data_IF_986429499882
#
_entry.id   IF_986429499882
#
_cell.length_a   1.000
_cell.length_b   1.000
_cell.length_c   1.000
_cell.angle_alpha   90.00
_cell.angle_beta   90.00
_cell.angle_gamma   90.00
#
_symmetry.space_group_name_H-M   'P 1'
#
loop_
_entity.id
_entity.type
_entity.pdbx_description
1 polymer ?
#
# COMPACT_ATOMS: atom_id res chain seq x y z
N UNK A 1 8.52 12.02 -20.62
CA UNK A 1 8.54 12.61 -18.86
C UNK A 1 7.74 11.39 -18.37
N UNK A 2 9.10 10.53 -17.50
CA UNK A 2 8.84 9.37 -16.27
C UNK A 2 7.93 9.52 -15.46
N UNK A 3 7.30 10.75 -14.76
CA UNK A 3 7.36 10.85 -13.79
C UNK A 3 5.83 10.41 -13.16
N UNK A 4 5.26 9.60 -11.74
CA UNK A 4 4.20 8.93 -11.83
C UNK A 4 3.52 8.28 -12.16
N UNK A 5 4.29 6.99 -12.57
CA UNK A 5 3.94 5.68 -13.51
C UNK A 5 2.49 4.89 -12.35
N UNK A 6 2.00 4.87 -12.86
CA UNK A 6 1.02 4.06 -11.45
C UNK A 6 1.50 2.63 -10.88
N UNK A 7 2.53 2.30 -11.91
CA UNK A 7 3.27 0.75 -11.33
C UNK A 7 4.54 0.88 -10.70
N UNK A 8 4.59 2.00 -10.59
CA UNK A 8 5.60 2.77 -9.45
C UNK A 8 5.86 1.79 -8.39
N UNK A 9 4.93 2.19 -7.48
CA UNK A 9 4.56 1.76 -5.85
C UNK A 9 4.56 0.03 -5.84
N UNK A 10 4.06 -0.34 -6.59
CA UNK A 10 4.22 -1.90 -6.74
C UNK A 10 4.92 -2.85 -6.80
N UNK A 11 5.72 -2.08 -7.63
CA UNK A 11 6.68 -2.52 -8.00
C UNK A 11 8.29 -2.14 -7.42
N UNK A 12 8.00 -1.26 -6.31
CA UNK A 12 9.11 -0.78 -5.50
C UNK A 12 8.79 -1.86 -4.40
N UNK A 13 7.67 -1.68 -4.19
CA UNK A 13 7.31 -2.68 -2.72
C UNK A 13 7.98 -4.07 -3.31
N UNK A 14 7.79 -4.52 -4.29
CA UNK A 14 7.69 -5.77 -4.23
C UNK A 14 9.66 -5.73 -4.08
N UNK A 15 10.34 -5.13 -5.04
CA UNK A 15 11.57 -4.93 -5.24
C UNK A 15 12.03 -5.00 -3.76
N UNK A 16 11.47 -4.59 -2.77
CA UNK A 16 12.52 -4.23 -1.62
C UNK A 16 11.93 -5.47 -0.61
N UNK A 17 11.09 -6.29 -0.95
CA UNK A 17 10.35 -7.53 -0.16
C UNK A 17 11.30 -8.27 -1.20
N UNK A 18 11.70 -8.28 -2.09
CA UNK A 18 12.49 -9.46 -3.08
C UNK A 18 14.29 -9.68 -2.10
N UNK A 19 14.19 -8.44 -1.27
CA UNK A 19 15.43 -8.05 -0.76
C UNK A 19 15.24 -8.85 1.01
N UNK A 20 14.50 -9.09 1.30
CA UNK A 20 13.88 -9.88 2.59
C UNK A 20 14.14 -8.84 3.63
N UNK A 21 13.42 -6.98 3.43
CA UNK A 21 12.81 -6.21 4.16
C UNK A 21 11.82 -6.66 4.72
N UNK A 22 11.62 -6.92 6.29
CA UNK A 22 10.02 -7.00 6.17
C UNK A 22 8.68 -6.40 6.04
N UNK A 23 7.48 -6.72 6.06
CA UNK A 23 6.42 -5.79 5.55
C UNK A 23 6.52 -4.92 6.31
N UNK A 24 6.66 -5.16 7.77
CA UNK A 24 6.46 -4.10 8.50
C UNK A 24 6.98 -2.60 8.84
N UNK A 25 8.43 -3.19 8.33
CA UNK A 25 9.33 -2.06 8.18
C UNK A 25 9.00 -1.14 7.07
N UNK A 26 8.70 -1.77 5.55
CA UNK A 26 8.40 -1.31 4.51
C UNK A 26 6.96 -0.43 4.13
N UNK A 27 6.12 -0.64 4.85
CA UNK A 27 4.71 -0.51 4.67
C UNK A 27 4.46 1.18 4.76
N UNK A 28 4.78 1.30 6.14
CA UNK A 28 4.92 2.91 6.72
C UNK A 28 5.30 3.77 5.68
N UNK A 29 6.05 3.40 4.75
CA UNK A 29 6.78 4.70 3.70
C UNK A 29 6.05 4.45 2.77
N UNK A 30 5.01 3.53 2.41
CA UNK A 30 3.68 3.32 1.35
C UNK A 30 2.23 3.93 1.73
N UNK A 31 2.21 3.81 2.88
CA UNK A 31 0.81 3.96 4.06
C UNK A 31 0.79 4.64 5.14
N UNK A 32 1.23 4.33 6.07
CA UNK A 32 0.80 5.15 7.87
C UNK A 32 1.62 6.77 7.37
N UNK A 33 3.28 6.43 6.65
CA UNK A 33 3.65 7.96 6.66
C UNK A 33 2.91 8.99 6.04
N UNK A 34 3.11 8.27 4.69
CA UNK A 34 2.05 9.43 3.98
C UNK A 34 0.68 9.70 4.75
N UNK A 35 0.13 8.86 4.97
CA UNK A 35 -1.51 9.20 5.72
C UNK A 35 -0.69 10.43 6.70
N UNK A 36 0.45 10.15 7.36
CA UNK A 36 0.75 11.33 9.01
C UNK A 36 0.92 12.15 8.13
N UNK A 37 1.58 12.51 7.30
CA UNK A 37 2.22 13.48 6.70
C UNK A 37 1.15 14.76 6.14
N UNK A 38 0.31 13.75 5.05
CA UNK A 38 -1.01 14.76 4.35
C UNK A 38 -1.93 14.76 5.76
N UNK A 39 -1.99 14.39 7.12
CA UNK A 39 -2.86 14.22 7.76
C UNK A 39 -4.47 13.71 7.36
N UNK A 40 -4.27 12.34 6.64
CA UNK A 40 -5.54 11.08 6.36
C UNK A 40 -5.44 10.74 7.81
N UNK A 41 -6.67 10.95 8.64
CA UNK A 41 -7.04 10.49 9.53
C UNK A 41 -7.32 8.86 9.66
N UNK A 42 -8.32 8.59 8.66
CA UNK A 42 -9.15 7.59 8.57
C UNK A 42 -8.28 6.62 7.52
N UNK A 43 -7.10 6.90 7.11
CA UNK A 43 -6.68 5.93 5.76
C UNK A 43 -4.84 5.63 6.56
N UNK A 44 -4.23 4.60 5.58
CA UNK A 44 -2.92 3.98 5.98
C UNK A 44 -2.93 3.50 7.65
N UNK A 45 -3.69 2.88 7.31
CA UNK A 45 -3.57 2.00 8.72
C UNK A 45 -4.96 1.12 8.61
N UNK A 46 -4.97 -0.55 8.42
CA UNK A 46 -6.23 -1.55 9.25
C UNK A 46 -6.54 -1.34 10.14
N UNK A 47 -7.94 -0.94 10.64
CA UNK A 47 -8.02 -0.86 12.13
C UNK A 47 -9.91 -0.58 11.35
N UNK A 48 -10.47 -0.90 12.47
CA UNK A 48 -11.89 -0.62 12.45
C UNK A 48 -12.55 0.82 12.73
N UNK A 49 -13.13 1.27 11.85
CA UNK A 49 -13.60 3.06 11.47
C UNK A 49 -12.77 3.84 10.58
N UNK A 50 -11.70 3.14 10.35
CA UNK A 50 -10.80 3.51 9.09
C UNK A 50 -11.48 3.36 7.72
N UNK A 51 -11.08 3.88 6.66
CA UNK A 51 -11.95 3.55 5.46
C UNK A 51 -11.06 1.94 5.04
N UNK A 52 -11.88 1.89 3.91
CA UNK A 52 -11.31 0.31 3.52
C UNK A 52 -10.78 0.17 2.16
N UNK A 53 -9.70 0.78 2.23
CA UNK A 53 -8.49 1.53 0.91
C UNK A 53 -7.89 0.21 1.21
N UNK A 54 -7.51 -0.46 0.88
CA UNK A 54 -6.81 -2.09 0.70
C UNK A 54 -6.11 -2.68 -0.27
N UNK A 55 -5.38 -3.23 -0.29
CA UNK A 55 -4.53 -3.79 -1.57
C UNK A 55 -4.48 -5.38 -1.03
N UNK A 56 -5.02 -6.40 -1.82
CA UNK A 56 -4.58 -7.58 -1.37
C UNK A 56 -3.32 -7.91 -1.91
N UNK A 57 -2.66 -8.68 -1.84
CA UNK A 57 -1.27 -9.36 -2.25
C UNK A 57 -1.28 -10.73 -2.27
N UNK A 58 -0.67 -11.57 -3.35
CA UNK A 58 -0.47 -12.80 -3.49
C UNK A 58 1.14 -13.40 -2.87
N UNK A 59 1.00 -14.89 -2.97
CA UNK A 59 2.18 -15.24 -2.80
C UNK A 59 3.43 -14.75 -3.36
N UNK A 60 3.53 -14.10 -4.18
CA UNK A 60 4.58 -13.05 -4.93
C UNK A 60 4.95 -12.27 -4.65
N UNK A 61 3.49 -11.24 -3.97
CA UNK A 61 3.88 -9.91 -3.76
C UNK A 61 3.34 -9.26 -4.76
N UNK A 62 2.45 -9.98 -5.72
CA UNK A 62 1.58 -9.37 -6.79
C UNK A 62 0.51 -8.88 -6.83
N UNK A 63 -0.28 -8.04 -6.92
CA UNK A 63 -1.89 -7.53 -6.38
C UNK A 63 -2.44 -8.58 -7.57
N UNK A 64 -3.39 -8.82 -6.42
CA UNK A 64 -4.70 -9.83 -6.35
C UNK A 64 -5.75 -9.09 -6.48
N UNK A 65 -6.06 -7.70 -5.58
CA UNK A 65 -7.27 -7.48 -5.60
C UNK A 65 -6.86 -5.44 -5.28
N UNK A 66 -7.91 -4.99 -5.40
CA UNK A 66 -7.68 -3.59 -4.53
C UNK A 66 -8.99 -3.48 -4.24
N UNK A 67 -9.47 -2.81 -2.95
CA UNK A 67 -10.77 -2.29 -2.32
C UNK A 67 -10.45 -1.06 -2.39
N UNK A 68 -11.23 -0.15 -2.93
CA UNK A 68 -11.48 1.14 -2.30
C UNK A 68 -12.80 1.48 -2.14
N UNK A 69 -12.79 2.13 -0.68
CA UNK A 69 -13.91 2.35 0.31
C UNK A 69 -14.95 1.18 0.40
N UNK A 70 -14.12 0.58 0.27
CA UNK A 70 -15.17 -0.75 0.62
C UNK A 70 -16.20 -1.38 -0.56
N UNK A 71 -15.43 -1.23 -1.84
CA UNK A 71 -15.53 -1.84 -3.06
C UNK A 71 -14.62 -2.56 -3.85
N UNK A 72 -14.72 -3.51 -3.94
CA UNK A 72 -13.45 -4.48 -4.53
C UNK A 72 -13.84 -4.29 -6.02
N UNK A 73 -13.45 -5.19 -6.96
CA UNK A 73 -12.78 -5.17 -8.24
C UNK A 73 -13.20 -6.36 -8.63
#
# INVERSE_FOLDING_TARGET
MDIGRAASLPLTLKNLLARDTPLEQVLPAFTSNVANILRLRDRGRIRAGNAADVIALDETHDILDVIIAGSGT
#
